data_IF_490281900400
#
_entry.id   IF_490281900400
#
_cell.length_a   1.000
_cell.length_b   1.000
_cell.length_c   1.000
_cell.angle_alpha   90.00
_cell.angle_beta   90.00
_cell.angle_gamma   90.00
#
_symmetry.space_group_name_H-M   'P 1'
#
loop_
_entity.id
_entity.type
_entity.pdbx_description
1 polymer ?
#
# COMPACT_ATOMS: atom_id res chain seq x y z
N UNK A 1 -12.09 9.94 -17.48
CA UNK A 1 -11.36 11.25 -17.32
C UNK A 1 -10.93 11.29 -16.12
N UNK A 2 -9.07 11.57 -16.13
CA UNK A 2 -8.75 11.55 -14.73
C UNK A 2 -9.12 12.47 -13.94
N UNK A 3 -9.18 12.51 -12.66
CA UNK A 3 -9.02 13.81 -12.11
C UNK A 3 -8.02 14.70 -11.86
N UNK A 4 -8.45 16.00 -12.34
CA UNK A 4 -7.12 16.98 -12.64
C UNK A 4 -5.75 17.28 -11.44
N UNK A 5 -6.04 16.71 -10.55
CA UNK A 5 -5.00 16.97 -9.48
C UNK A 5 -4.46 15.27 -10.08
N UNK A 6 -4.66 14.50 -9.94
CA UNK A 6 -3.90 13.42 -10.43
C UNK A 6 -3.24 13.98 -11.49
N UNK A 7 -3.73 14.02 -12.90
CA UNK A 7 -3.34 14.43 -14.45
C UNK A 7 -1.97 15.09 -14.02
N UNK A 8 -2.03 16.54 -13.33
CA UNK A 8 -1.28 17.24 -12.57
C UNK A 8 0.23 16.44 -12.15
N UNK A 9 -0.60 15.56 -11.21
CA UNK A 9 0.65 15.10 -10.45
C UNK A 9 1.31 14.14 -10.91
N UNK A 10 0.74 13.75 -12.54
CA UNK A 10 1.72 12.38 -13.30
C UNK A 10 3.00 13.16 -14.37
N UNK A 11 1.86 14.98 -14.25
CA UNK A 11 2.68 15.30 -15.39
C UNK A 11 3.98 16.52 -14.97
N UNK A 12 3.99 16.52 -13.27
CA UNK A 12 4.77 16.73 -12.75
C UNK A 12 6.30 16.18 -12.08
N UNK A 13 5.62 14.43 -12.09
CA UNK A 13 6.73 13.25 -12.08
C UNK A 13 7.18 13.26 -13.37
N UNK A 14 6.41 13.80 -14.31
CA UNK A 14 7.10 13.45 -15.55
C UNK A 14 8.20 14.25 -15.55
N UNK A 15 7.60 15.34 -15.83
CA UNK A 15 8.84 16.47 -16.11
C UNK A 15 10.27 16.42 -15.21
N UNK A 16 9.80 16.60 -13.71
CA UNK A 16 10.62 16.32 -12.72
C UNK A 16 11.44 14.96 -12.71
N UNK A 17 11.55 14.03 -12.98
CA UNK A 17 11.82 12.37 -13.12
C UNK A 17 12.68 12.78 -14.21
N UNK A 18 12.85 13.29 -15.17
CA UNK A 18 13.15 13.13 -16.80
C UNK A 18 12.51 11.73 -17.37
N UNK A 19 11.67 10.73 -17.15
CA UNK A 19 10.89 9.98 -17.44
C UNK A 19 11.08 10.20 -19.07
N UNK A 20 11.39 8.55 -19.90
CA UNK A 20 11.41 8.59 -20.85
C UNK A 20 10.31 8.74 -21.48
N UNK A 21 9.84 8.52 -22.96
CA UNK A 21 8.26 8.82 -22.89
C UNK A 21 7.47 7.66 -23.19
N UNK A 22 8.31 6.68 -22.78
CA UNK A 22 7.67 5.14 -22.79
C UNK A 22 7.05 5.10 -21.04
N UNK A 23 8.54 5.30 -20.78
CA UNK A 23 8.01 5.43 -18.75
C UNK A 23 6.82 5.90 -18.55
N UNK A 24 6.76 7.76 -19.29
CA UNK A 24 5.64 8.16 -19.22
C UNK A 24 4.27 7.73 -19.39
N UNK A 25 4.17 7.47 -20.26
CA UNK A 25 3.29 6.43 -20.74
C UNK A 25 2.67 5.34 -19.72
N UNK A 26 3.71 4.27 -19.49
CA UNK A 26 3.21 3.41 -18.60
C UNK A 26 2.67 4.04 -17.52
N UNK A 27 3.24 4.51 -16.61
CA UNK A 27 3.15 5.58 -15.43
C UNK A 27 1.27 5.82 -15.73
N UNK A 28 1.16 6.59 -16.56
CA UNK A 28 -0.28 7.14 -17.12
C UNK A 28 -1.39 5.89 -17.27
N UNK A 29 -1.00 5.29 -17.88
CA UNK A 29 -1.38 3.77 -18.31
C UNK A 29 -1.73 3.08 -16.87
N UNK A 30 -1.04 3.39 -15.74
CA UNK A 30 -0.90 2.39 -14.77
C UNK A 30 -2.09 2.59 -13.50
N UNK A 31 -2.38 3.93 -13.65
CA UNK A 31 -3.30 4.94 -13.13
C UNK A 31 -4.46 4.84 -13.50
N UNK A 32 -4.36 5.33 -15.17
CA UNK A 32 -5.88 5.55 -15.66
C UNK A 32 -6.73 4.39 -16.17
N UNK A 33 -6.05 3.14 -16.24
CA UNK A 33 -6.50 1.93 -16.41
C UNK A 33 -7.17 1.48 -14.74
N UNK A 34 -6.91 1.97 -13.84
CA UNK A 34 -7.67 1.28 -12.68
C UNK A 34 -8.43 1.88 -11.97
N UNK A 35 -9.66 2.08 -12.19
CA UNK A 35 -10.68 2.73 -11.60
C UNK A 35 -10.51 2.86 -10.41
N UNK A 36 -10.42 1.94 -9.59
CA UNK A 36 -9.83 1.56 -8.15
C UNK A 36 -8.92 2.24 -8.20
N UNK A 37 -7.93 2.21 -8.39
CA UNK A 37 -6.85 3.16 -7.56
C UNK A 37 -6.77 4.90 -7.91
N UNK A 38 -7.51 4.99 -9.03
CA UNK A 38 -8.14 6.75 -9.40
C UNK A 38 -8.96 7.36 -8.08
N UNK A 39 -9.65 6.06 -7.68
CA UNK A 39 -10.74 6.27 -6.46
C UNK A 39 -10.25 6.25 -5.54
N UNK A 40 -8.82 5.53 -4.80
CA UNK A 40 -8.08 5.71 -3.70
C UNK A 40 -7.27 7.06 -3.75
N UNK A 41 -6.57 7.23 -4.67
CA UNK A 41 -5.81 8.51 -4.96
C UNK A 41 -6.27 9.49 -4.81
N UNK A 42 -7.58 9.48 -5.26
CA UNK A 42 -8.56 11.11 -5.32
C UNK A 42 -8.69 11.26 -3.56
N UNK A 43 -8.80 9.94 -2.93
CA UNK A 43 -9.37 9.92 -1.64
C UNK A 43 -8.30 10.52 -0.72
N UNK A 44 -6.85 9.71 -0.91
CA UNK A 44 -5.35 10.51 -0.52
C UNK A 44 -5.58 11.94 -0.51
N UNK A 45 -5.74 12.67 -1.86
CA UNK A 45 -5.53 13.64 -2.06
C UNK A 45 -6.53 14.69 -1.42
N UNK A 46 -8.05 14.55 -1.44
CA UNK A 46 -8.83 14.85 -0.38
C UNK A 46 -8.35 15.22 0.91
N UNK A 47 -8.05 14.10 1.46
CA UNK A 47 -7.81 14.07 2.61
C UNK A 47 -6.22 14.87 2.87
N UNK A 48 -5.36 15.63 2.35
CA UNK A 48 -4.59 16.22 2.33
C UNK A 48 -3.10 15.30 2.48
N UNK A 49 -3.03 14.04 2.00
CA UNK A 49 -2.13 13.20 2.68
C UNK A 49 -1.46 12.72 1.33
N UNK A 50 -1.54 12.64 0.09
CA UNK A 50 -1.25 12.65 -1.50
C UNK A 50 -1.04 13.75 -2.02
N UNK A 51 0.12 14.13 -2.76
CA UNK A 51 0.58 15.44 -3.27
C UNK A 51 1.70 15.23 -4.41
N UNK A 52 2.25 14.50 -4.31
CA UNK A 52 3.24 14.10 -5.04
C UNK A 52 3.64 12.84 -5.46
N UNK A 53 4.09 12.17 -6.44
CA UNK A 53 4.61 11.20 -6.95
C UNK A 53 6.12 11.07 -7.37
N UNK A 54 6.95 10.47 -7.33
CA UNK A 54 8.32 10.41 -7.79
C UNK A 54 8.72 9.47 -7.79
N UNK A 55 9.88 9.16 -8.93
CA UNK A 55 10.80 7.97 -8.93
C UNK A 55 12.55 8.20 -8.12
N UNK A 56 12.58 7.01 -7.85
CA UNK A 56 13.61 6.70 -6.54
C UNK A 56 14.15 6.01 -7.08
N UNK A 57 15.78 5.44 -6.47
CA UNK A 57 16.38 4.23 -6.38
C UNK A 57 15.94 3.86 -4.82
N UNK A 58 15.49 2.86 -4.80
CA UNK A 58 15.09 2.20 -2.90
C UNK A 58 15.28 0.92 -2.93
N UNK A 59 16.67 0.61 -3.08
CA UNK A 59 17.19 -0.73 -2.79
C UNK A 59 16.64 -1.68 -1.92
N UNK A 60 15.45 -3.12 -2.41
CA UNK A 60 14.66 -3.67 -2.23
C UNK A 60 13.57 -3.61 -1.41
N UNK A 61 12.98 -2.77 -1.83
CA UNK A 61 11.64 -1.43 -2.08
C UNK A 61 10.75 -1.81 -3.35
N UNK A 62 9.89 -1.90 -3.63
CA UNK A 62 8.94 -1.39 -4.57
C UNK A 62 8.92 -0.15 -4.70
N UNK A 63 8.47 0.71 -3.25
CA UNK A 63 7.96 2.08 -3.42
C UNK A 63 8.00 2.20 -1.89
N UNK A 64 7.60 3.43 -1.24
CA UNK A 64 7.77 4.22 -0.50
C UNK A 64 7.07 5.32 -0.37
N UNK A 65 5.88 5.64 0.93
CA UNK A 65 5.12 6.88 1.40
C UNK A 65 5.67 7.78 2.34
N UNK A 66 5.98 8.76 2.13
CA UNK A 66 6.67 9.28 2.75
C UNK A 66 5.60 10.15 3.06
N UNK A 67 4.98 10.23 4.77
CA UNK A 67 3.85 10.70 5.76
C UNK A 67 4.49 12.42 5.67
N UNK A 68 6.01 12.93 5.94
CA UNK A 68 5.96 14.33 5.87
C UNK A 68 6.28 14.84 4.48
N UNK A 69 6.44 14.10 3.59
CA UNK A 69 6.32 15.13 1.81
C UNK A 69 5.64 14.70 1.43
N UNK A 70 4.53 13.70 2.22
CA UNK A 70 2.71 13.62 1.36
C UNK A 70 3.10 12.67 0.13
N UNK A 71 4.09 12.39 -0.37
CA UNK A 71 4.68 12.16 -1.68
C UNK A 71 4.99 10.42 -1.94
N UNK A 72 4.82 9.58 -2.68
CA UNK A 72 4.69 8.23 -2.99
C UNK A 72 6.30 8.16 -3.99
N UNK A 73 7.37 7.15 -3.35
CA UNK A 73 8.67 7.41 -4.41
C UNK A 73 8.41 5.75 -4.80
N UNK A 74 8.14 5.67 -6.42
CA UNK A 74 7.99 4.56 -6.78
C UNK A 74 9.71 3.79 -7.38
N UNK A 75 10.01 3.08 -7.21
CA UNK A 75 11.60 2.36 -7.64
C UNK A 75 11.58 2.19 -8.95
N UNK A 76 12.73 3.11 -9.51
CA UNK A 76 13.16 3.42 -11.36
C UNK A 76 13.14 1.66 -11.55
N UNK A 77 13.72 0.89 -11.21
CA UNK A 77 13.87 -0.91 -11.32
C UNK A 77 12.41 -1.42 -11.71
N UNK A 78 11.48 -0.89 -11.28
CA UNK A 78 10.29 -1.19 -11.95
C UNK A 78 9.93 -1.25 -13.62
N UNK A 79 10.31 0.30 -14.01
CA UNK A 79 10.14 0.65 -15.51
C UNK A 79 11.17 -0.47 -16.11
N UNK A 80 12.35 -1.45 -15.32
CA UNK A 80 13.28 -2.19 -16.35
C UNK A 80 12.93 -3.39 -16.65
N UNK A 81 11.41 -3.56 -15.70
CA UNK A 81 10.60 -4.95 -16.32
C UNK A 81 10.38 -4.85 -18.33
N UNK A 82 10.92 -5.82 -19.04
CA UNK A 82 10.99 -6.62 -19.95
C UNK A 82 9.51 -6.49 -20.50
N UNK A 83 9.01 -7.16 -20.15
CA UNK A 83 7.65 -6.90 -19.89
C UNK A 83 6.69 -6.06 -20.36
N UNK A 84 5.73 -5.51 -20.92
CA UNK A 84 5.33 -4.11 -20.59
C UNK A 84 4.13 -4.35 -19.78
N UNK A 85 2.98 -5.19 -19.94
CA UNK A 85 1.67 -6.13 -19.02
C UNK A 85 2.16 -6.04 -17.25
N UNK A 86 3.37 -6.70 -17.45
CA UNK A 86 3.87 -7.35 -16.12
C UNK A 86 4.13 -5.54 -15.76
N UNK A 87 4.90 -5.13 -16.14
CA UNK A 87 5.59 -3.39 -15.76
C UNK A 87 4.60 -2.44 -15.52
N UNK A 88 3.50 -2.47 -15.88
CA UNK A 88 2.26 -1.84 -15.97
C UNK A 88 1.24 -2.00 -14.79
N UNK A 89 1.24 -3.68 -14.00
CA UNK A 89 1.08 -4.27 -13.42
C UNK A 89 1.85 -3.81 -12.01
N UNK A 90 3.03 -4.08 -12.56
CA UNK A 90 4.19 -3.51 -11.09
C UNK A 90 3.51 -2.08 -10.83
N UNK A 91 3.86 -1.59 -11.56
CA UNK A 91 3.34 0.16 -11.35
C UNK A 91 1.94 0.09 -10.46
N UNK A 92 0.64 -0.26 -11.10
CA UNK A 92 -0.29 -0.63 -10.90
C UNK A 92 -0.15 -0.89 -9.13
N UNK A 93 0.37 -1.83 -8.65
CA UNK A 93 0.51 -2.59 -7.63
C UNK A 93 1.10 -2.00 -6.79
N UNK A 94 2.15 -1.34 -6.55
CA UNK A 94 2.97 -0.27 -6.80
C UNK A 94 2.09 1.18 -5.75
N UNK A 95 1.89 1.53 -6.83
CA UNK A 95 1.30 2.66 -6.62
C UNK A 95 -0.08 3.01 -5.78
N UNK A 96 -1.08 1.55 -5.69
CA UNK A 96 -1.69 1.23 -4.97
C UNK A 96 -1.54 0.46 -3.04
N UNK A 97 -0.55 0.40 -3.07
CA UNK A 97 0.30 0.18 -2.01
C UNK A 97 0.78 1.28 -1.72
N UNK A 98 1.38 2.45 -2.00
CA UNK A 98 1.77 3.03 -1.26
C UNK A 98 0.76 4.53 -1.18
N UNK A 99 -0.16 4.34 -1.90
CA UNK A 99 -1.41 4.89 -1.44
C UNK A 99 -2.72 4.30 -0.50
N UNK A 100 -2.60 3.04 -0.77
CA UNK A 100 -2.74 2.93 1.10
C UNK A 100 -2.16 3.28 2.16
N UNK A 101 -0.86 3.46 2.28
CA UNK A 101 0.13 4.20 3.34
C UNK A 101 -0.51 5.50 3.67
N UNK A 102 -0.58 6.58 2.47
CA UNK A 102 -1.24 7.66 2.55
C UNK A 102 -2.71 7.63 3.03
N UNK A 103 -3.62 6.70 2.51
CA UNK A 103 -4.91 6.44 3.54
C UNK A 103 -5.08 6.19 4.69
N UNK A 104 -3.71 5.86 5.17
CA UNK A 104 -3.88 5.48 6.90
C UNK A 104 -2.72 6.23 7.56
N UNK A 105 -2.14 7.79 6.74
CA UNK A 105 -1.17 8.16 7.47
C UNK A 105 -1.15 9.18 8.83
N UNK A 106 -2.77 9.25 8.66
CA UNK A 106 -3.39 9.97 10.17
C UNK A 106 -2.84 8.91 11.39
N UNK A 107 -3.79 8.03 10.72
CA UNK A 107 -3.81 6.86 12.23
C UNK A 107 -2.98 6.09 12.26
N UNK A 108 -1.94 6.24 11.49
CA UNK A 108 -0.86 5.80 12.15
C UNK A 108 -0.17 6.65 12.90
N UNK A 109 0.11 8.29 12.64
CA UNK A 109 0.86 9.39 13.45
C UNK A 109 -0.23 8.88 14.77
N UNK A 110 -1.67 8.85 14.39
CA UNK A 110 -2.07 8.72 15.77
C UNK A 110 -1.95 7.81 16.66
N UNK A 111 -1.29 6.29 16.16
CA UNK A 111 -0.93 5.30 17.12
C UNK A 111 0.47 5.68 17.46
N UNK A 112 1.09 6.24 16.81
CA UNK A 112 2.60 6.37 17.08
C UNK A 112 2.88 7.47 18.62
N UNK A 113 1.83 8.60 18.38
CA UNK A 113 1.49 9.36 19.47
C UNK A 113 1.44 9.03 20.52
N UNK A 114 -0.02 7.90 20.32
CA UNK A 114 -0.27 7.14 21.43
C UNK A 114 0.20 6.42 22.32
N UNK A 115 1.26 5.38 21.50
CA UNK A 115 2.05 4.66 21.69
C UNK A 115 3.09 5.65 22.75
N UNK A 116 3.73 6.83 22.51
CA UNK A 116 4.75 7.31 22.99
C UNK A 116 4.38 7.87 24.34
N UNK A 117 2.99 8.71 24.16
CA UNK A 117 2.30 9.08 25.41
C UNK A 117 2.14 8.24 26.44
N UNK A 118 1.70 6.52 26.40
CA UNK A 118 1.66 5.75 27.07
C UNK A 118 3.21 4.92 27.78
N UNK A 119 4.20 5.09 27.02
CA UNK A 119 5.60 4.69 27.29
C UNK A 119 5.82 5.67 28.72
N UNK A 120 5.46 7.06 27.94
CA UNK A 120 5.71 8.03 29.16
C UNK A 120 5.07 8.11 30.25
N UNK A 121 4.09 7.63 30.33
CA UNK A 121 2.92 7.31 31.78
C UNK A 121 3.06 6.48 32.38
N UNK A 122 3.31 4.84 32.07
CA UNK A 122 4.23 4.35 32.17
C UNK A 122 5.58 4.10 32.95
N UNK A 123 6.63 5.08 32.76
CA UNK A 123 7.24 5.12 32.92
C UNK A 123 7.21 6.09 34.20
N UNK A 124 6.86 7.47 34.03
CA UNK A 124 6.26 7.88 35.24
C UNK A 124 5.79 7.19 36.09
N UNK A 125 4.83 6.27 35.79
CA UNK A 125 4.24 5.36 37.19
C UNK A 125 5.15 4.59 37.89
N UNK A 126 5.91 3.99 36.75
CA UNK A 126 7.26 2.83 37.58
C UNK A 126 8.23 4.22 38.67
N UNK A 127 8.51 5.17 38.16
CA UNK A 127 9.06 5.45 39.06
C UNK A 127 8.41 6.46 40.41
N UNK A 128 6.93 6.44 40.35
CA UNK A 128 6.27 6.84 41.79
C UNK A 128 6.39 5.94 42.73
N UNK A 129 6.36 4.58 42.05
CA UNK A 129 6.50 3.43 42.90
C UNK A 129 8.02 2.75 43.28
N UNK A 130 8.92 3.33 42.81
CA UNK A 130 10.26 2.97 43.18
C UNK A 130 11.13 2.04 42.24
N UNK A 131 9.65 1.63 41.20
CA UNK A 131 10.21 0.14 40.34
C UNK A 131 11.43 0.59 39.49
N UNK A 132 12.47 -0.57 39.60
CA UNK A 132 13.44 -0.45 38.87
C UNK A 132 13.34 -0.98 37.21
N UNK A 133 12.43 -1.20 37.25
CA UNK A 133 12.00 -1.73 35.34
C UNK A 133 10.33 -1.85 35.39
N UNK A 134 10.04 -1.26 34.15
CA UNK A 134 9.08 -0.86 33.60
C UNK A 134 8.74 -2.00 32.55
N UNK A 135 7.52 -3.20 32.35
CA UNK A 135 7.33 -3.92 31.49
C UNK A 135 6.23 -3.43 30.47
N UNK A 136 7.08 -2.26 29.12
CA UNK A 136 6.34 -2.23 28.01
C UNK A 136 5.53 -2.86 26.97
N UNK A 137 6.24 -4.11 27.16
CA UNK A 137 5.61 -5.37 26.23
C UNK A 137 4.62 -5.47 25.30
N UNK A 138 3.53 -4.99 26.45
CA UNK A 138 2.30 -5.00 26.01
C UNK A 138 1.71 -4.01 24.37
N UNK A 139 2.31 -2.55 25.14
CA UNK A 139 2.35 -1.08 24.32
C UNK A 139 3.21 -2.13 23.02
N UNK A 140 4.23 -2.24 23.11
CA UNK A 140 5.08 -2.78 21.90
C UNK A 140 4.22 -3.64 21.13
N UNK A 141 4.03 -4.67 21.86
CA UNK A 141 2.96 -5.45 21.36
C UNK A 141 1.64 -5.07 20.21
N UNK A 142 0.99 -4.25 21.09
CA UNK A 142 -0.24 -3.55 20.36
C UNK A 142 0.33 -3.02 18.89
N UNK A 143 0.83 -2.09 18.95
CA UNK A 143 2.09 -1.35 18.10
C UNK A 143 2.41 -2.17 16.88
N UNK A 144 3.29 -2.70 17.14
CA UNK A 144 3.44 -3.86 15.83
C UNK A 144 2.12 -4.84 15.38
N UNK A 145 1.19 -5.34 16.38
CA UNK A 145 -0.13 -5.09 15.52
C UNK A 145 -0.65 -4.32 14.58
N UNK A 146 -1.26 -3.42 14.98
CA UNK A 146 -1.71 -2.30 14.30
C UNK A 146 -0.67 -1.65 12.90
N UNK A 147 0.74 -2.11 13.01
CA UNK A 147 1.59 -1.65 11.98
C UNK A 147 1.55 -2.61 11.03
N UNK A 148 0.91 -4.08 11.52
CA UNK A 148 0.94 -4.93 10.62
C UNK A 148 -0.40 -4.99 9.48
N UNK A 149 -1.08 -4.79 10.29
CA UNK A 149 -2.84 -4.39 9.93
C UNK A 149 -2.31 -3.10 9.05
N UNK A 150 -1.72 -2.19 9.12
CA UNK A 150 -1.92 -1.64 7.84
C UNK A 150 -0.92 -1.76 6.94
N UNK A 151 0.25 -2.61 6.78
CA UNK A 151 0.71 -3.24 5.64
C UNK A 151 -0.27 -4.01 4.92
N UNK A 152 -1.03 -4.61 5.68
CA UNK A 152 -2.42 -5.68 5.35
C UNK A 152 -3.60 -5.27 4.32
N UNK A 153 -3.63 -3.94 4.94
CA UNK A 153 -4.58 -3.15 3.93
C UNK A 153 -3.77 -2.12 3.09
N UNK A 154 -2.48 -2.07 2.96
CA UNK A 154 -1.96 -1.47 1.90
C UNK A 154 -2.03 -2.61 0.76
N UNK A 155 -1.54 -4.09 1.20
CA UNK A 155 -1.73 -4.95 0.32
C UNK A 155 -3.18 -5.11 -0.46
N UNK A 156 -3.93 -4.80 0.33
CA UNK A 156 -4.97 -5.19 -0.26
C UNK A 156 -5.45 -4.21 -1.00
N UNK A 157 -5.22 -2.91 -0.87
CA UNK A 157 -5.00 -1.62 -1.84
C UNK A 157 -4.59 -1.62 -3.55
N UNK A 158 -3.18 -2.79 -3.01
CA UNK A 158 -2.46 -2.92 -3.86
C UNK A 158 -3.18 -4.16 -5.27
N UNK A 159 -3.96 -5.37 -4.56
CA UNK A 159 -4.76 -5.81 -5.21
C UNK A 159 -5.75 -5.63 -5.96
N UNK A 160 -6.25 -4.94 -5.19
CA UNK A 160 -7.48 -4.01 -5.70
C UNK A 160 -7.48 -3.23 -6.77
N UNK A 161 -6.12 -2.41 -6.71
CA UNK A 161 -5.88 -1.84 -7.88
C UNK A 161 -5.02 -2.83 -9.19
N UNK A 162 -4.66 -3.19 -8.93
CA UNK A 162 -4.09 -4.22 -10.36
C UNK A 162 -5.49 -5.07 -10.84
N UNK A 163 -6.13 -5.47 -9.92
CA UNK A 163 -7.76 -6.65 -10.36
C UNK A 163 -8.32 -5.47 -11.24
N UNK A 164 -8.98 -4.07 -10.63
CA UNK A 164 -9.77 -3.49 -11.10
C UNK A 164 -8.87 -2.56 -12.66
N UNK A 165 -7.58 -2.70 -12.86
CA UNK A 165 -6.50 -2.16 -13.91
C UNK A 165 -6.84 -3.98 -15.26
N UNK A 166 -7.11 -4.92 -14.39
CA UNK A 166 -6.84 -5.71 -15.20
C UNK A 166 -8.41 -6.60 -15.80
N UNK A 167 -9.00 -6.10 -15.15
CA UNK A 167 -11.04 -6.24 -15.26
C UNK A 167 -11.19 -4.91 -16.30
N UNK A 168 -10.65 -3.59 -16.07
CA UNK A 168 -10.96 -3.00 -17.01
C UNK A 168 -10.27 -3.05 -18.99
N UNK A 169 -9.09 -3.67 -18.60
CA UNK A 169 -8.62 -3.89 -20.09
C UNK A 169 -9.51 -5.06 -20.69
N UNK A 170 -9.37 -5.91 -19.83
CA UNK A 170 -10.59 -7.42 -20.39
C UNK A 170 -11.53 -7.40 -19.38
N UNK A 171 -12.71 -6.82 -19.21
CA UNK A 171 -14.13 -7.34 -18.33
C UNK A 171 -14.37 -8.64 -18.53
N UNK A 172 -14.36 -9.32 -19.35
CA UNK A 172 -14.49 -11.12 -19.63
C UNK A 172 -13.13 -12.42 -18.71
N UNK A 173 -12.09 -11.28 -18.24
CA UNK A 173 -10.97 -11.68 -17.49
C UNK A 173 -11.44 -13.27 -17.13
N UNK A 174 -10.70 -14.49 -17.37
CA UNK A 174 -11.01 -15.36 -16.21
C UNK A 174 -10.19 -15.28 -14.73
N UNK A 175 -10.97 -15.83 -13.97
CA UNK A 175 -10.20 -15.85 -12.34
C UNK A 175 -8.93 -16.59 -12.54
N UNK A 176 -8.87 -17.51 -13.46
CA UNK A 176 -7.54 -18.01 -13.24
C UNK A 176 -6.49 -17.25 -13.75
N UNK A 177 -6.57 -16.35 -14.84
CA UNK A 177 -5.78 -15.48 -15.70
C UNK A 177 -5.47 -13.97 -14.98
N UNK A 178 -6.33 -13.80 -13.89
CA UNK A 178 -7.22 -12.84 -13.47
C UNK A 178 -5.75 -12.50 -11.66
N UNK A 179 -5.38 -14.15 -11.36
CA UNK A 179 -5.02 -14.53 -10.18
C UNK A 179 -3.67 -14.17 -10.58
N UNK A 180 -3.30 -14.88 -11.82
CA UNK A 180 -2.05 -15.37 -12.01
C UNK A 180 -0.97 -14.15 -12.65
N UNK A 181 -2.34 -12.57 -13.20
CA UNK A 181 -1.66 -11.31 -13.04
C UNK A 181 -0.97 -10.62 -11.89
N UNK A 182 -2.04 -11.33 -10.86
CA UNK A 182 -1.74 -10.41 -8.97
C UNK A 182 -0.52 -11.29 -8.65
N UNK A 183 -0.45 -12.14 -8.84
CA UNK A 183 0.31 -13.11 -8.29
C UNK A 183 1.56 -12.40 -7.44
N UNK A 184 2.65 -11.90 -8.86
CA UNK A 184 4.04 -11.42 -8.65
C UNK A 184 3.64 -9.81 -8.19
N UNK A 185 2.25 -9.25 -8.08
CA UNK A 185 2.34 -7.74 -7.96
C UNK A 185 1.67 -7.99 -5.99
N UNK A 186 1.66 -8.71 -5.77
CA UNK A 186 1.16 -9.01 -4.34
C UNK A 186 0.87 -10.37 -3.30
N UNK A 187 0.58 -10.20 -2.28
CA UNK A 187 1.26 -11.30 -1.25
C UNK A 187 -0.11 -11.84 -0.98
N UNK A 188 -1.34 -10.95 -1.51
CA UNK A 188 -2.54 -11.54 -1.10
C UNK A 188 -3.19 -12.95 -2.44
N UNK A 189 -2.24 -13.23 -3.00
CA UNK A 189 -2.24 -14.35 -4.62
C UNK A 189 -0.64 -15.25 -4.20
N UNK A 190 -0.92 -16.25 -4.05
CA UNK A 190 0.44 -17.21 -3.97
C UNK A 190 -0.02 -18.26 -5.06
N UNK A 191 0.99 -18.34 -5.81
CA UNK A 191 0.93 -19.72 -6.63
C UNK A 191 -0.62 -19.60 -7.20
N UNK A 192 -0.96 -18.55 -8.12
CA UNK A 192 -2.19 -18.52 -8.40
C UNK A 192 -3.35 -18.61 -7.51
N UNK A 193 -3.20 -18.51 -6.09
CA UNK A 193 -4.53 -19.18 -5.48
C UNK A 193 -4.73 -17.94 -4.47
N UNK A 194 -6.12 -17.20 -4.28
CA UNK A 194 -5.56 -16.80 -3.14
C UNK A 194 -5.27 -16.40 -1.63
N UNK A 195 -4.65 -16.18 -0.61
CA UNK A 195 -4.33 -15.72 0.75
C UNK A 195 -5.92 -16.58 1.24
N UNK A 196 -5.85 -17.30 2.39
CA UNK A 196 -6.38 -17.67 3.46
C UNK A 196 -7.48 -16.35 3.95
N UNK A 197 -8.97 -16.26 3.53
CA UNK A 197 -9.19 -15.05 4.07
C UNK A 197 -9.45 -14.13 3.01
N UNK A 198 -8.77 -14.47 2.12
CA UNK A 198 -9.30 -13.15 1.03
C UNK A 198 -10.30 -13.74 0.25
N UNK A 199 -11.41 -12.76 0.02
CA UNK A 199 -12.65 -13.10 -0.86
C UNK A 199 -12.45 -12.19 -1.91
N UNK A 200 -12.96 -12.32 -3.27
CA UNK A 200 -13.16 -11.30 -4.46
C UNK A 200 -14.44 -11.57 -4.95
N UNK A 201 -14.85 -9.92 -5.27
CA UNK A 201 -16.26 -10.63 -6.17
C UNK A 201 -16.12 -10.46 -7.91
N UNK A 202 -17.47 -10.62 -8.28
CA UNK A 202 -17.47 -10.42 -9.46
C UNK A 202 -16.21 -9.61 -10.49
N UNK A 203 -15.83 -8.20 -9.87
CA UNK A 203 -15.30 -7.64 -10.24
C UNK A 203 -13.40 -7.95 -9.70
N UNK A 204 -13.35 -8.78 -9.41
CA UNK A 204 -11.82 -9.41 -8.98
C UNK A 204 -11.82 -8.28 -7.69
N UNK A 205 -12.45 -7.55 -6.92
CA UNK A 205 -12.07 -6.39 -5.75
C UNK A 205 -12.97 -7.45 -4.35
N UNK A 206 -12.04 -6.81 -3.62
CA UNK A 206 -11.88 -7.43 -1.78
C UNK A 206 -12.86 -6.38 -1.07
N UNK A 207 -13.40 -6.44 -1.08
CA UNK A 207 -14.06 -5.34 0.00
C UNK A 207 -13.58 -5.48 1.64
N UNK A 208 -13.60 -4.38 1.96
CA UNK A 208 -12.71 -4.37 3.06
C UNK A 208 -13.39 -2.46 2.95
N UNK A 209 -14.71 -3.29 4.30
CA UNK A 209 -15.18 -1.65 5.16
C UNK A 209 -14.51 -0.58 5.58
N UNK A 210 -13.18 -0.85 5.58
CA UNK A 210 -11.98 0.07 6.13
C UNK A 210 -12.08 -0.46 7.36
N UNK A 211 -12.43 -0.94 7.97
CA UNK A 211 -11.96 -1.84 9.06
C UNK A 211 -10.72 -2.62 9.50
N UNK A 212 -10.23 -2.67 10.22
CA UNK A 212 -9.00 -2.89 11.05
C UNK A 212 -8.91 -4.24 11.99
N UNK A 213 -10.11 -4.44 11.91
CA UNK A 213 -10.61 -5.92 12.22
C UNK A 213 -11.26 -6.81 11.32
N UNK A 214 -11.32 -6.73 9.99
CA UNK A 214 -11.70 -7.10 8.75
C UNK A 214 -11.03 -8.49 9.16
N UNK A 215 -11.89 -10.02 8.74
CA UNK A 215 -10.95 -11.25 8.54
C UNK A 215 -9.96 -11.49 7.27
N UNK A 216 -10.13 -10.87 6.52
CA UNK A 216 -9.05 -10.50 5.39
C UNK A 216 -8.05 -9.58 5.93
N UNK A 217 -8.20 -8.22 6.24
CA UNK A 217 -6.74 -7.90 6.93
C UNK A 217 -6.23 -8.44 7.81
N UNK A 218 -6.69 -9.19 8.78
CA UNK A 218 -6.34 -10.43 9.72
C UNK A 218 -5.32 -11.57 9.27
N UNK A 219 -5.68 -11.68 8.40
CA UNK A 219 -5.17 -13.16 7.38
C UNK A 219 -4.27 -12.53 7.03
N UNK A 220 -4.54 -11.43 6.09
CA UNK A 220 -3.11 -10.69 5.42
C UNK A 220 -1.99 -10.28 6.36
N UNK A 221 -2.08 -9.80 7.29
CA UNK A 221 -1.78 -9.67 8.27
C UNK A 221 -0.35 -10.44 8.93
N UNK A 222 -1.32 -11.80 9.16
CA UNK A 222 -0.34 -13.39 9.44
C UNK A 222 0.50 -13.29 8.63
N UNK A 223 0.06 -13.41 7.50
CA UNK A 223 1.32 -13.56 6.32
C UNK A 223 2.01 -12.65 6.59
N UNK A 224 1.83 -11.35 5.97
CA UNK A 224 2.81 -10.31 6.16
C UNK A 224 3.71 -10.68 7.24
N UNK A 225 3.50 -11.37 8.44
CA UNK A 225 4.26 -11.02 9.63
C UNK A 225 4.83 -12.81 9.48
N UNK A 226 4.92 -13.75 8.49
CA UNK A 226 5.73 -14.93 8.19
C UNK A 226 6.72 -14.48 7.14
N UNK A 227 6.85 -13.42 6.38
CA UNK A 227 7.52 -12.79 5.31
C UNK A 227 8.74 -11.91 6.19
N UNK A 228 8.16 -11.02 6.94
CA UNK A 228 8.83 -9.88 7.10
C UNK A 228 9.34 -10.49 8.55
N UNK A 229 10.48 -11.35 8.76
CA UNK A 229 11.25 -11.36 9.88
C UNK A 229 11.62 -10.32 10.97
N UNK A 230 11.10 -10.10 12.07
CA UNK A 230 11.85 -9.18 13.08
C UNK A 230 12.64 -8.44 13.25
N UNK A 231 12.58 -7.14 12.21
CA UNK A 231 14.37 -7.03 12.82
C UNK A 231 14.81 -6.49 14.01
N UNK A 232 15.58 -7.53 14.69
CA UNK A 232 16.21 -7.59 15.98
C UNK A 232 16.89 -6.36 16.28
#
# INVERSE_FOLDING_TARGET
MLDPRIERMLQETEEESSLSSLAARDLREAVATSPYLVGVMTKAIDNGDLRRIQFAHTPNEGGHYSADDKAISVNADVLQRPNRSERIDQLTGVLGHETGHALMARSNEISTCTLSYRIDEALKEGARYGDATVDITPLAKAYVKAFREGEALAELVSMNSVASRVKHEDPHVTNAELLRRLDPTTPCVINGRLTQGIQIDAQGIQHTENRIDSPAISAVAIFVSSIIPAKA
#
